data_IF_023573112615
#
_entry.id   IF_023573112615
#
_cell.length_a   1.000
_cell.length_b   1.000
_cell.length_c   1.000
_cell.angle_alpha   90.00
_cell.angle_beta   90.00
_cell.angle_gamma   90.00
#
_symmetry.space_group_name_H-M   'P 1'
#
loop_
_entity.id
_entity.type
_entity.pdbx_description
1 polymer ?
#
# COMPACT_ATOMS: atom_id res chain seq x y z
N UNK A 1 -6.61 -1.26 -21.70
CA UNK A 1 -6.42 -0.40 -20.79
C UNK A 1 -5.01 0.29 -20.47
N UNK A 2 -3.56 -0.88 -20.35
CA UNK A 2 -2.28 -0.25 -20.53
C UNK A 2 -1.98 1.02 -21.37
N UNK A 3 -2.43 0.56 -22.45
CA UNK A 3 -2.40 1.38 -23.64
C UNK A 3 -3.26 3.40 -23.69
N UNK A 4 -4.27 2.95 -22.92
CA UNK A 4 -4.42 4.79 -22.53
C UNK A 4 -4.24 5.05 -21.49
N UNK A 5 -3.26 4.32 -20.48
CA UNK A 5 -2.55 5.11 -18.97
C UNK A 5 -1.30 5.62 -19.80
N UNK A 6 -0.82 4.62 -21.01
CA UNK A 6 0.18 5.16 -21.50
C UNK A 6 0.46 6.46 -22.19
N UNK A 7 -0.76 6.79 -22.75
CA UNK A 7 -1.02 8.06 -23.30
C UNK A 7 -1.78 9.30 -22.18
N UNK A 8 -1.96 8.92 -20.97
CA UNK A 8 -2.21 10.02 -19.81
C UNK A 8 -3.94 9.76 -20.06
N UNK A 9 -4.72 9.49 -21.35
CA UNK A 9 -5.67 9.23 -21.14
C UNK A 9 -6.64 8.42 -20.55
N UNK A 10 -6.40 8.99 -18.82
CA UNK A 10 -6.81 8.38 -17.38
C UNK A 10 -9.10 8.56 -17.92
N UNK A 11 -9.55 8.82 -18.14
CA UNK A 11 -10.83 9.25 -18.03
C UNK A 11 -11.31 7.55 -18.95
N UNK A 12 -10.48 7.54 -20.97
CA UNK A 12 -10.76 6.27 -21.32
C UNK A 12 -10.01 5.08 -20.52
N UNK A 13 -9.23 5.11 -19.61
CA UNK A 13 -8.66 3.92 -19.13
C UNK A 13 -9.72 3.70 -18.23
N UNK A 14 -10.43 4.56 -17.73
CA UNK A 14 -11.68 4.26 -16.92
C UNK A 14 -12.92 3.66 -17.01
N UNK A 15 -13.27 4.06 -18.03
CA UNK A 15 -14.37 3.43 -19.00
C UNK A 15 -13.78 2.08 -18.76
N UNK A 16 -12.62 1.54 -19.61
CA UNK A 16 -12.32 0.66 -19.96
C UNK A 16 -12.03 -0.41 -18.64
N UNK A 17 -11.90 0.08 -18.02
CA UNK A 17 -11.69 -0.63 -16.40
C UNK A 17 -12.91 -1.00 -16.37
N UNK A 18 -14.42 -0.25 -15.97
CA UNK A 18 -15.68 -0.45 -15.70
C UNK A 18 -16.26 -1.69 -16.66
N UNK A 19 -15.64 -1.04 -18.13
CA UNK A 19 -16.29 -2.50 -18.97
C UNK A 19 -15.83 -3.82 -18.36
N UNK A 20 -14.78 -3.83 -18.03
CA UNK A 20 -13.76 -5.39 -17.75
C UNK A 20 -14.82 -5.67 -16.09
N UNK A 21 -15.30 -5.28 -15.53
CA UNK A 21 -16.41 -5.33 -14.30
C UNK A 21 -15.57 -6.09 -13.41
N UNK A 22 -14.17 -5.61 -13.11
CA UNK A 22 -13.55 -6.27 -12.50
C UNK A 22 -13.66 -6.42 -10.48
N UNK A 23 -13.97 -7.76 -10.22
CA UNK A 23 -15.04 -7.85 -8.84
C UNK A 23 -13.69 -8.63 -8.12
N UNK A 24 -14.16 -8.74 -6.71
CA UNK A 24 -13.44 -9.55 -5.37
C UNK A 24 -12.02 -9.96 -5.43
N UNK A 25 -11.65 -11.25 -5.35
CA UNK A 25 -10.26 -11.38 -5.79
C UNK A 25 -9.01 -10.45 -7.18
N UNK A 26 -10.40 -10.08 -8.28
CA UNK A 26 -9.41 -9.51 -9.21
C UNK A 26 -9.51 -8.33 -8.98
N UNK A 27 -10.09 -7.57 -7.75
CA UNK A 27 -9.22 -6.64 -7.10
C UNK A 27 -8.20 -6.40 -7.08
N UNK A 28 -7.41 -7.61 -5.83
CA UNK A 28 -6.37 -8.21 -5.85
C UNK A 28 -5.18 -7.87 -6.64
N UNK A 29 -5.72 -9.34 -7.93
CA UNK A 29 -4.52 -9.31 -8.61
C UNK A 29 -4.41 -8.99 -10.07
N UNK A 30 -5.87 -8.08 -10.23
CA UNK A 30 -5.53 -6.87 -11.39
C UNK A 30 -6.02 -5.28 -11.01
N UNK A 31 -5.74 -5.02 -9.60
CA UNK A 31 -5.79 -3.52 -9.25
C UNK A 31 -4.91 -3.19 -9.78
N UNK A 32 -3.66 -3.45 -9.71
CA UNK A 32 -3.10 -2.49 -9.91
C UNK A 32 -2.13 -2.10 -11.68
N UNK A 33 -3.60 -2.45 -12.56
CA UNK A 33 -3.36 -2.15 -13.55
C UNK A 33 -4.06 -1.05 -13.69
N UNK A 34 -5.11 -0.33 -13.27
CA UNK A 34 -5.67 0.86 -13.17
C UNK A 34 -5.42 1.69 -11.96
N UNK A 35 -4.87 1.10 -10.53
CA UNK A 35 -5.46 1.99 -9.88
C UNK A 35 -3.76 2.74 -9.78
N UNK A 36 -2.52 2.59 -9.54
CA UNK A 36 -1.25 3.39 -9.85
C UNK A 36 -1.39 4.03 -10.34
N UNK A 37 -1.81 3.86 -12.00
CA UNK A 37 -1.44 4.12 -12.94
C UNK A 37 -2.21 5.55 -13.00
N UNK A 38 -3.58 5.31 -12.20
CA UNK A 38 -4.85 7.01 -12.79
C UNK A 38 -3.65 7.47 -11.18
N UNK A 39 -3.01 7.11 -10.22
CA UNK A 39 -2.54 7.96 -9.07
C UNK A 39 -1.09 8.50 -10.05
N UNK A 40 -0.42 8.25 -10.61
CA UNK A 40 0.88 8.61 -11.07
C UNK A 40 0.43 9.00 -12.32
N UNK A 41 -1.06 9.61 -12.82
CA UNK A 41 -1.65 10.25 -14.09
C UNK A 41 -1.71 11.71 -13.43
N UNK A 42 -2.33 11.48 -12.48
CA UNK A 42 -2.76 12.82 -11.11
C UNK A 42 -4.48 12.92 -11.41
N UNK A 43 -5.44 11.33 -11.78
CA UNK A 43 -6.60 11.76 -11.74
C UNK A 43 -7.04 10.26 -10.30
N UNK A 44 -6.81 11.73 -9.23
CA UNK A 44 -6.58 11.48 -7.89
C UNK A 44 -8.16 11.25 -7.39
N UNK A 45 -9.01 11.58 -8.39
CA UNK A 45 -10.87 11.90 -7.72
C UNK A 45 -11.50 10.55 -8.51
N UNK A 46 -11.07 9.99 -9.74
CA UNK A 46 -11.26 8.65 -9.85
C UNK A 46 -10.31 7.41 -9.27
N UNK A 47 -9.76 7.79 -8.72
CA UNK A 47 -8.30 7.24 -8.13
C UNK A 47 -8.92 6.97 -6.58
N UNK A 48 -10.01 7.82 -6.33
CA UNK A 48 -9.87 7.67 -4.88
C UNK A 48 -11.20 6.51 -4.73
N UNK A 49 -12.45 7.10 -5.71
CA UNK A 49 -13.49 5.87 -5.99
C UNK A 49 -13.17 4.45 -6.12
N UNK A 50 -11.50 4.09 -6.39
CA UNK A 50 -11.57 2.56 -6.69
C UNK A 50 -10.66 2.35 -5.74
N UNK A 51 -10.03 3.24 -5.07
CA UNK A 51 -9.43 2.67 -3.82
C UNK A 51 -10.48 2.60 -2.65
N UNK A 52 -11.58 3.28 -2.40
CA UNK A 52 -12.85 2.83 -2.20
C UNK A 52 -13.35 1.35 -1.90
N UNK A 53 -13.77 1.21 -3.86
CA UNK A 53 -14.58 0.05 -3.79
C UNK A 53 -13.34 -0.96 -3.68
N UNK A 54 -12.38 -1.40 -3.80
CA UNK A 54 -10.57 -2.01 -3.50
C UNK A 54 -10.58 -2.26 -1.65
N UNK A 55 -10.63 -1.21 -0.93
CA UNK A 55 -10.62 -1.15 0.49
C UNK A 55 -11.94 -2.03 0.82
N UNK A 56 -13.17 -1.40 0.46
CA UNK A 56 -14.36 -2.51 0.66
C UNK A 56 -14.13 -3.91 0.77
N UNK A 57 -13.50 -4.47 -0.36
CA UNK A 57 -13.12 -5.90 -0.82
C UNK A 57 -12.29 -6.12 0.21
N UNK A 58 -11.46 -5.61 0.77
CA UNK A 58 -10.39 -6.20 1.52
C UNK A 58 -11.29 -6.16 3.08
N UNK A 59 -11.98 -5.32 3.89
CA UNK A 59 -12.13 -5.20 4.83
C UNK A 59 -13.37 -6.47 4.52
N UNK A 60 -14.44 -6.61 4.01
CA UNK A 60 -15.65 -7.36 3.56
C UNK A 60 -14.69 -8.89 3.86
N UNK A 61 -13.82 -9.06 2.97
CA UNK A 61 -12.94 -10.74 3.10
C UNK A 61 -12.55 -11.05 4.24
N UNK A 62 -11.72 -9.79 5.31
CA UNK A 62 -11.39 -10.14 6.36
C UNK A 62 -12.64 -10.75 7.30
N UNK A 63 -13.71 -9.74 7.76
CA UNK A 63 -14.70 -10.59 8.81
C UNK A 63 -15.35 -11.66 7.81
N UNK A 64 -15.91 -11.92 6.36
CA UNK A 64 -15.95 -13.43 5.75
C UNK A 64 -14.72 -14.04 5.98
N UNK A 65 -14.15 -14.55 6.05
CA UNK A 65 -12.54 -15.04 6.27
C UNK A 65 -13.06 -16.21 7.55
N UNK A 66 -13.49 -15.33 8.34
CA UNK A 66 -13.84 -16.12 10.19
C UNK A 66 -14.80 -17.17 9.80
N UNK A 67 -16.15 -16.61 9.24
CA UNK A 67 -17.22 -17.18 9.05
C UNK A 67 -16.83 -18.51 8.35
N UNK A 68 -16.15 -18.49 6.84
CA UNK A 68 -15.62 -19.47 6.27
C UNK A 68 -15.57 -20.73 6.73
N UNK A 69 -14.50 -20.51 7.76
CA UNK A 69 -13.37 -21.38 8.77
C UNK A 69 -14.68 -21.70 9.68
N UNK A 70 -15.39 -21.32 10.22
CA UNK A 70 -16.44 -21.66 11.23
C UNK A 70 -17.69 -22.73 10.34
N UNK A 71 -17.69 -21.80 9.18
CA UNK A 71 -18.84 -23.42 8.33
C UNK A 71 -18.43 -24.20 8.02
N UNK A 72 -16.71 -24.37 7.81
CA UNK A 72 -16.30 -25.69 7.26
C UNK A 72 -16.07 -26.40 8.70
N UNK A 73 -16.26 -26.23 9.77
CA UNK A 73 -16.22 -26.89 10.81
C UNK A 73 -17.69 -27.44 11.07
N UNK A 74 -18.52 -26.39 10.81
CA UNK A 74 -20.27 -26.87 11.07
C UNK A 74 -20.50 -27.93 9.98
N UNK A 75 -20.48 -27.89 8.87
CA UNK A 75 -20.39 -28.88 7.60
C UNK A 75 -19.63 -29.50 7.27
N UNK A 76 -18.76 -30.28 8.47
CA UNK A 76 -17.57 -31.56 8.36
C UNK A 76 -16.93 -31.62 6.86
N UNK A 77 -16.35 -29.63 7.10
CA UNK A 77 -15.47 -29.73 5.82
C UNK A 77 -13.92 -29.97 6.52
N UNK A 78 -13.47 -30.46 7.19
CA UNK A 78 -12.11 -30.08 7.67
C UNK A 78 -11.11 -30.38 6.63
N UNK A 79 -10.85 -30.68 5.86
CA UNK A 79 -9.83 -30.60 5.01
C UNK A 79 -9.88 -29.57 3.88
N UNK A 80 -10.90 -28.43 4.30
CA UNK A 80 -10.85 -27.43 3.45
C UNK A 80 -10.35 -25.77 4.48
N UNK A 81 -10.42 -26.37 5.70
CA UNK A 81 -9.81 -25.26 6.72
C UNK A 81 -8.70 -24.95 6.67
N UNK A 82 -7.43 -25.87 5.99
CA UNK A 82 -6.12 -25.42 5.66
C UNK A 82 -6.14 -24.34 4.37
N UNK A 83 -6.71 -24.66 3.27
CA UNK A 83 -7.12 -23.85 2.73
C UNK A 83 -7.60 -22.47 2.46
N UNK A 84 -8.77 -22.09 3.59
CA UNK A 84 -9.40 -20.99 3.76
C UNK A 84 -8.39 -20.13 4.78
N UNK A 85 -7.76 -20.72 5.56
CA UNK A 85 -6.27 -20.03 6.41
C UNK A 85 -5.83 -19.70 5.41
N UNK A 86 -4.74 -20.39 4.55
CA UNK A 86 -4.41 -20.13 3.61
C UNK A 86 -4.60 -19.05 2.61
N UNK A 87 -5.71 -19.11 1.98
CA UNK A 87 -6.46 -17.81 1.42
C UNK A 87 -6.68 -16.51 2.55
N UNK A 88 -6.77 -16.91 3.36
CA UNK A 88 -6.87 -15.49 4.35
C UNK A 88 -5.32 -14.83 4.67
N UNK A 89 -4.79 -15.56 5.12
CA UNK A 89 -3.42 -15.23 4.98
C UNK A 89 -2.82 -14.31 3.98
N UNK A 90 -3.07 -14.94 2.62
CA UNK A 90 -2.62 -14.44 1.50
C UNK A 90 -3.23 -12.78 1.20
N UNK A 91 -4.28 -12.89 1.36
CA UNK A 91 -5.00 -11.37 1.44
C UNK A 91 -4.79 -10.67 2.32
N UNK A 92 -4.41 -10.68 3.43
CA UNK A 92 -3.88 -10.15 4.82
C UNK A 92 -2.48 -9.71 4.77
N UNK A 93 -1.95 -10.45 3.64
CA UNK A 93 -0.43 -10.16 3.41
C UNK A 93 -0.13 -9.68 2.28
N UNK A 94 -1.58 -9.31 1.68
CA UNK A 94 -1.48 -8.93 0.33
C UNK A 94 -0.51 -7.48 0.26
N UNK A 95 0.53 -7.30 -0.52
CA UNK A 95 1.52 -6.31 -0.87
C UNK A 95 0.35 -4.99 -1.44
N UNK A 96 -0.61 -5.49 -2.39
CA UNK A 96 -1.30 -4.26 -3.19
C UNK A 96 -2.78 -3.69 -1.78
N UNK A 97 -2.86 -4.79 -0.98
CA UNK A 97 -3.49 -3.98 0.46
C UNK A 97 -2.99 -2.94 0.82
N UNK A 98 -1.61 -3.46 1.36
CA UNK A 98 -1.20 -1.97 2.26
C UNK A 98 -0.67 -0.99 1.15
N UNK A 99 -0.36 -1.30 0.23
CA UNK A 99 -0.59 0.08 -0.91
C UNK A 99 -1.45 0.51 -1.19
N UNK A 100 -2.49 0.16 -1.79
CA UNK A 100 -3.76 0.61 -1.42
C UNK A 100 -3.96 1.80 0.19
N UNK A 101 -3.84 1.11 1.18
CA UNK A 101 -4.57 1.73 2.68
C UNK A 101 -3.15 2.64 2.18
N UNK A 102 -1.78 2.88 2.39
CA UNK A 102 -1.41 3.53 2.14
C UNK A 102 -1.77 5.07 1.07
N UNK A 103 -1.98 4.70 0.30
CA UNK A 103 -2.04 5.55 -0.79
C UNK A 103 -3.88 6.41 -0.49
N UNK A 104 -5.07 5.58 0.04
CA UNK A 104 -6.40 5.72 0.91
C UNK A 104 -5.58 7.06 1.66
N UNK A 105 -4.85 7.06 2.61
CA UNK A 105 -4.45 7.55 3.40
C UNK A 105 -4.13 8.81 3.37
N UNK A 106 -3.00 9.11 2.45
CA UNK A 106 -2.15 10.02 2.06
C UNK A 106 -3.31 10.84 1.10
N UNK A 107 -4.25 10.49 0.11
CA UNK A 107 -5.46 11.29 -0.78
C UNK A 107 -6.14 11.51 0.02
N UNK A 108 -6.79 10.79 1.28
CA UNK A 108 -7.61 12.10 2.39
C UNK A 108 -6.61 12.75 2.90
N UNK A 109 -5.67 13.12 3.19
CA UNK A 109 -4.82 13.98 3.49
C UNK A 109 -4.68 14.75 2.51
N UNK A 110 -4.31 14.73 1.49
CA UNK A 110 -4.16 15.62 0.05
C UNK A 110 -5.92 16.46 0.07
N UNK A 111 -6.82 15.55 0.23
CA UNK A 111 -8.15 16.14 -0.35
C UNK A 111 -8.62 16.97 1.23
N UNK A 112 -8.06 17.01 2.31
CA UNK A 112 -8.57 17.84 3.32
C UNK A 112 -8.46 19.19 3.10
N UNK A 113 -9.73 19.83 3.66
CA UNK A 113 -10.06 21.48 3.26
C UNK A 113 -9.31 22.21 4.41
N UNK A 114 -9.27 21.47 5.10
CA UNK A 114 -8.48 22.42 6.18
C UNK A 114 -7.65 22.21 7.30
N UNK A 115 -6.49 22.66 8.23
CA UNK A 115 -5.76 21.84 9.00
C UNK A 115 -6.60 21.58 10.30
N UNK A 116 -7.89 21.99 10.92
CA UNK A 116 -8.76 20.65 11.50
C UNK A 116 -8.89 19.96 11.05
N UNK A 117 -9.80 19.62 9.67
CA UNK A 117 -9.77 18.62 8.91
C UNK A 117 -8.81 17.43 9.33
N UNK A 118 -7.62 17.87 8.54
CA UNK A 118 -5.72 16.88 8.69
C UNK A 118 -5.76 16.49 10.01
N UNK A 119 -5.68 16.93 10.72
CA UNK A 119 -5.74 16.86 12.55
C UNK A 119 -6.73 15.57 12.85
N UNK A 120 -8.03 16.04 12.68
CA UNK A 120 -8.66 15.07 13.04
C UNK A 120 -8.50 13.46 12.04
N UNK A 121 -8.46 13.45 11.04
CA UNK A 121 -8.07 12.53 10.03
C UNK A 121 -7.01 11.91 10.61
N UNK A 122 -5.77 12.50 10.62
CA UNK A 122 -4.53 11.78 11.45
C UNK A 122 -4.95 10.99 12.75
N UNK A 123 -5.78 11.85 13.69
CA UNK A 123 -6.61 10.83 15.01
C UNK A 123 -6.46 9.65 14.31
N UNK A 124 -8.11 9.64 13.57
CA UNK A 124 -8.39 8.59 13.00
C UNK A 124 -7.91 7.72 12.29
N UNK A 125 -6.90 7.97 12.32
CA UNK A 125 -6.12 7.04 11.06
C UNK A 125 -5.14 5.92 11.86
N UNK A 126 -5.31 6.54 13.57
CA UNK A 126 -4.30 5.74 14.80
C UNK A 126 -3.06 5.19 13.67
N UNK A 127 -2.40 6.76 13.02
CA UNK A 127 -1.04 6.48 12.78
C UNK A 127 0.19 5.84 13.96
N UNK A 128 0.61 4.98 14.20
CA UNK A 128 1.84 4.61 15.02
C UNK A 128 2.95 5.84 14.78
N UNK A 129 4.18 6.31 15.95
CA UNK A 129 4.91 6.72 15.83
C UNK A 129 6.06 5.30 15.18
N UNK A 130 5.91 4.09 15.38
CA UNK A 130 7.06 3.33 14.41
C UNK A 130 6.00 2.52 13.21
N UNK A 131 6.90 2.19 12.61
CA UNK A 131 6.07 1.08 11.65
C UNK A 131 5.75 -0.34 11.72
N UNK A 132 4.41 -0.86 11.58
CA UNK A 132 3.88 -2.11 12.29
C UNK A 132 4.13 -3.04 11.25
N UNK A 133 4.50 -2.57 10.14
CA UNK A 133 4.28 -3.59 9.00
C UNK A 133 5.22 -4.54 9.29
N UNK A 134 4.76 -5.75 9.08
CA UNK A 134 5.54 -7.27 8.99
C UNK A 134 6.06 -7.64 7.49
N UNK A 135 7.48 -7.15 7.22
CA UNK A 135 7.79 -6.46 5.49
C UNK A 135 8.11 -7.91 5.21
N UNK A 136 8.09 -8.94 6.07
CA UNK A 136 8.77 -10.06 5.68
C UNK A 136 7.58 -11.41 5.33
N UNK A 137 6.55 -10.87 5.73
CA UNK A 137 5.39 -12.01 5.58
C UNK A 137 4.66 -11.19 3.81
N UNK A 138 4.67 -10.39 3.74
CA UNK A 138 3.91 -9.57 2.36
C UNK A 138 4.15 -10.44 1.13
N UNK A 139 3.13 -10.80 0.39
CA UNK A 139 3.35 -11.22 -0.77
C UNK A 139 2.56 -10.53 -2.05
N UNK A 140 3.40 -11.02 -3.28
CA UNK A 140 3.49 -10.50 -4.60
C UNK A 140 1.70 -11.10 -4.82
N UNK A 141 0.50 -10.82 -5.22
CA UNK A 141 -0.41 -11.71 -5.68
C UNK A 141 -0.91 -11.20 -7.18
N UNK A 142 -0.03 -10.06 -7.66
CA UNK A 142 -0.27 -9.56 -8.85
C UNK A 142 -0.08 -10.47 -10.03
N UNK A 143 -1.41 -10.70 -11.02
CA UNK A 143 -1.36 -11.47 -12.00
C UNK A 143 -0.97 -10.71 -13.45
N UNK A 144 0.58 -11.56 -13.98
CA UNK A 144 1.08 -10.80 -14.94
C UNK A 144 0.19 -12.20 -16.43
N UNK A 145 0.19 -12.71 -16.16
CA UNK A 145 -0.38 -13.92 -16.88
C UNK A 145 -1.83 -13.57 -17.95
N UNK A 146 -2.58 -12.70 -17.35
CA UNK A 146 -3.60 -12.13 -18.00
C UNK A 146 -3.81 -11.38 -19.25
N UNK A 147 -2.59 -10.71 -19.84
CA UNK A 147 -1.66 -10.70 -21.00
C UNK A 147 -1.87 -11.72 -21.75
N UNK A 148 -1.90 -11.93 -22.87
CA UNK A 148 -1.60 -12.56 -23.64
C UNK A 148 -0.25 -12.16 -24.45
N UNK A 149 0.60 -13.04 -24.13
CA UNK A 149 2.45 -12.54 -24.35
C UNK A 149 2.52 -13.32 -25.86
N UNK A 150 3.03 -13.32 -27.07
CA UNK A 150 3.36 -14.00 -28.62
C UNK A 150 4.90 -13.18 -28.21
N UNK A 151 5.82 -12.58 -27.82
CA UNK A 151 6.92 -12.13 -28.26
C UNK A 151 7.53 -13.47 -28.13
N UNK A 152 8.83 -13.36 -28.63
CA UNK A 152 9.73 -14.74 -29.16
C UNK A 152 10.36 -14.55 -27.29
N UNK A 153 10.89 -16.20 -27.61
CA UNK A 153 11.55 -16.35 -26.15
C UNK A 153 12.56 -15.26 -25.43
N UNK A 154 13.40 -14.85 -26.23
CA UNK A 154 14.18 -13.77 -25.16
C UNK A 154 13.97 -12.56 -25.49
N UNK A 155 12.36 -11.96 -25.55
CA UNK A 155 11.40 -10.94 -25.29
C UNK A 155 10.39 -11.07 -24.41
N UNK A 156 10.36 -12.65 -23.91
CA UNK A 156 9.41 -13.18 -22.81
C UNK A 156 9.83 -12.84 -21.54
N UNK A 157 8.65 -12.21 -20.86
CA UNK A 157 8.65 -11.30 -19.71
C UNK A 157 9.17 -13.42 -18.71
N UNK A 158 10.00 -12.40 -18.22
CA UNK A 158 10.96 -13.72 -17.28
C UNK A 158 10.55 -13.50 -15.82
N UNK A 159 10.58 -14.72 -14.94
CA UNK A 159 10.45 -14.08 -13.53
C UNK A 159 11.06 -13.43 -12.43
N UNK A 160 12.42 -13.33 -13.18
CA UNK A 160 13.31 -12.43 -12.72
C UNK A 160 12.45 -10.71 -12.66
N UNK A 161 12.02 -10.59 -13.81
CA UNK A 161 11.45 -9.53 -13.62
C UNK A 161 10.39 -8.85 -13.21
N UNK A 162 9.46 -10.22 -12.61
CA UNK A 162 8.56 -10.07 -11.95
C UNK A 162 9.37 -9.95 -10.12
N UNK A 163 9.65 -9.91 -9.98
CA UNK A 163 11.26 -10.05 -8.62
C UNK A 163 10.90 -8.82 -8.60
N UNK A 164 11.74 -8.36 -9.98
CA UNK A 164 12.64 -6.54 -9.91
C UNK A 164 11.50 -5.74 -9.60
N UNK A 165 10.10 -6.25 -10.43
CA UNK A 165 9.07 -5.16 -10.55
C UNK A 165 8.27 -4.83 -8.83
N UNK A 166 8.67 -6.39 -7.95
CA UNK A 166 7.63 -6.35 -6.90
C UNK A 166 9.01 -6.06 -5.98
N UNK A 167 10.35 -5.55 -6.07
CA UNK A 167 11.26 -5.01 -5.03
C UNK A 167 11.12 -3.37 -5.06
N UNK A 168 11.07 -3.09 -6.54
CA UNK A 168 10.35 -1.45 -6.80
C UNK A 168 9.22 -1.27 -6.01
N UNK A 169 8.27 -2.17 -6.26
CA UNK A 169 6.58 -1.80 -5.48
C UNK A 169 6.96 -1.81 -3.78
N UNK A 170 7.65 -2.77 -3.34
CA UNK A 170 8.11 -2.89 -1.96
C UNK A 170 9.05 -1.63 -1.69
N UNK A 171 10.04 -0.88 -2.27
CA UNK A 171 10.82 -0.03 -2.07
C UNK A 171 9.74 1.77 -1.59
N UNK A 172 9.19 1.47 -2.95
CA UNK A 172 7.61 2.50 -3.03
C UNK A 172 7.01 2.34 -2.11
N UNK A 173 6.35 1.60 -1.71
CA UNK A 173 5.48 1.43 -0.30
C UNK A 173 6.21 1.56 0.75
N UNK A 174 7.85 1.27 1.20
CA UNK A 174 8.25 1.74 2.15
C UNK A 174 8.66 3.37 1.93
N UNK A 175 8.81 4.09 1.08
CA UNK A 175 8.56 5.69 1.31
C UNK A 175 7.41 6.14 1.21
N UNK A 176 6.35 5.62 0.46
CA UNK A 176 4.96 6.16 0.83
C UNK A 176 4.71 5.91 2.53
N UNK A 177 4.98 5.01 2.92
CA UNK A 177 4.67 4.64 4.76
C UNK A 177 5.80 5.73 5.48
N UNK A 178 6.84 6.15 4.84
CA UNK A 178 7.67 6.92 5.37
C UNK A 178 7.13 8.32 5.73
N UNK A 179 6.62 8.47 4.64
CA UNK A 179 6.27 9.80 4.23
C UNK A 179 5.02 10.31 4.87
N UNK A 180 3.78 9.30 4.87
CA UNK A 180 2.77 9.40 5.88
C UNK A 180 3.12 9.58 7.49
N UNK A 181 4.28 8.65 8.00
CA UNK A 181 4.41 8.75 9.46
C UNK A 181 5.28 10.26 9.34
N UNK A 182 5.93 10.46 8.49
CA UNK A 182 7.09 12.18 8.67
C UNK A 182 5.99 13.22 8.96
N UNK A 183 4.45 13.65 8.53
CA UNK A 183 3.56 14.16 8.27
C UNK A 183 2.87 13.81 9.76
N UNK A 184 2.54 12.87 9.64
CA UNK A 184 2.05 12.76 11.23
C UNK A 184 2.66 12.87 12.47
N UNK A 185 4.22 12.60 12.16
CA UNK A 185 5.20 13.05 13.33
C UNK A 185 5.37 14.76 13.43
N UNK A 186 5.04 15.42 12.12
CA UNK A 186 5.28 17.26 11.92
C UNK A 186 4.26 17.27 13.22
N UNK A 187 3.63 16.41 12.59
CA UNK A 187 1.61 17.48 13.49
C UNK A 187 1.97 17.24 15.39
N UNK A 188 2.38 15.67 15.63
CA UNK A 188 2.80 15.53 16.59
C UNK A 188 3.82 16.17 17.30
N UNK A 189 4.68 16.79 16.70
CA UNK A 189 5.55 17.74 17.06
C UNK A 189 5.23 18.88 16.89
N UNK A 190 4.40 19.50 16.46
CA UNK A 190 3.44 21.00 16.47
C UNK A 190 2.75 21.00 17.27
N UNK A 191 1.92 19.54 17.75
CA UNK A 191 0.97 19.66 19.52
C UNK A 191 1.76 19.56 20.94
N UNK A 192 2.98 18.99 20.35
CA UNK A 192 3.67 18.79 21.49
C UNK A 192 4.38 20.38 22.31
N UNK A 193 3.97 19.97 24.24
CA UNK A 193 4.20 20.76 24.90
C UNK A 193 5.87 20.96 25.22
N UNK A 194 6.82 21.99 24.93
CA UNK A 194 7.96 22.12 25.57
C UNK A 194 8.06 21.72 27.02
N UNK A 195 7.47 20.15 27.37
CA UNK A 195 8.21 19.90 28.42
C UNK A 195 8.98 18.81 28.74
N UNK A 196 10.38 19.28 29.69
CA UNK A 196 11.31 18.71 29.76
C UNK A 196 11.49 17.09 30.09
N UNK A 197 10.52 16.12 30.02
CA UNK A 197 10.91 14.52 30.00
C UNK A 197 10.79 14.01 28.98
N UNK A 198 12.36 13.33 29.17
CA UNK A 198 12.99 12.41 28.73
C UNK A 198 12.15 11.00 28.41
N UNK A 199 11.29 10.62 27.41
CA UNK A 199 10.96 9.58 27.21
C UNK A 199 11.33 8.52 26.70
N UNK A 200 12.09 7.48 27.34
CA UNK A 200 12.58 6.35 26.53
C UNK A 200 11.74 5.38 26.42
N UNK A 201 13.27 5.05 25.00
CA UNK A 201 12.28 4.46 24.05
C UNK A 201 12.70 2.95 24.28
N UNK A 202 11.91 1.65 25.20
CA UNK A 202 11.94 0.32 25.03
C UNK A 202 11.41 -0.61 24.50
N UNK A 203 12.30 -0.82 23.11
CA UNK A 203 11.20 -2.02 22.12
C UNK A 203 10.35 -1.43 21.40
N UNK A 204 9.39 -2.35 21.15
CA UNK A 204 8.47 -2.41 20.29
C UNK A 204 6.84 -1.63 21.21
N UNK A 205 6.35 -1.50 22.52
CA UNK A 205 6.57 -0.72 23.02
C UNK A 205 6.05 0.48 23.36
N UNK A 206 4.81 1.36 23.55
CA UNK A 206 4.97 2.40 23.92
C UNK A 206 4.42 2.86 25.25
N UNK A 207 5.28 3.48 25.80
CA UNK A 207 5.43 3.94 27.01
C UNK A 207 5.49 5.23 27.35
N UNK A 208 5.09 6.85 26.62
CA UNK A 208 5.73 8.06 26.60
C UNK A 208 4.64 8.89 26.39
N UNK A 209 4.44 10.44 26.59
CA UNK A 209 3.39 11.09 25.79
C UNK A 209 3.66 11.55 24.64
N UNK A 210 3.07 11.25 23.59
CA UNK A 210 3.06 10.89 22.34
C UNK A 210 3.34 12.32 21.87
N UNK A 211 2.95 13.31 22.80
CA UNK A 211 3.32 14.95 22.66
C UNK A 211 3.99 15.51 23.30
N UNK A 212 5.22 14.72 23.48
CA UNK A 212 6.53 15.16 23.97
C UNK A 212 7.21 16.09 22.44
N UNK A 213 7.41 17.31 22.79
CA UNK A 213 8.37 17.86 21.49
C UNK A 213 9.68 17.68 21.30
N UNK A 214 10.13 17.01 22.40
CA UNK A 214 11.70 16.72 22.58
C UNK A 214 11.67 15.07 21.84
N UNK A 215 10.60 14.27 22.22
CA UNK A 215 10.24 12.73 21.88
C UNK A 215 10.12 12.42 20.53
N UNK A 216 8.75 13.68 19.57
CA UNK A 216 8.49 13.86 18.76
C UNK A 216 9.61 14.06 17.23
N UNK A 217 10.73 14.76 18.35
CA UNK A 217 11.40 15.14 17.06
C UNK A 217 12.71 14.02 16.89
N UNK A 218 13.48 13.63 17.74
CA UNK A 218 14.23 12.11 17.64
C UNK A 218 13.70 11.38 16.63
N UNK A 219 11.90 10.67 16.92
CA UNK A 219 11.53 9.95 15.62
C UNK A 219 11.69 10.54 14.36
N UNK A 220 11.21 12.26 14.36
CA UNK A 220 11.30 12.57 13.10
C UNK A 220 12.90 12.70 12.49
N UNK A 221 13.85 12.65 13.13
CA UNK A 221 15.30 12.33 12.68
C UNK A 221 15.58 11.25 12.26
N UNK A 222 15.03 10.31 12.85
CA UNK A 222 15.31 9.03 12.72
C UNK A 222 14.60 8.92 11.48
N UNK A 223 13.66 9.03 10.98
CA UNK A 223 12.67 8.95 10.10
C UNK A 223 12.80 9.56 8.95
N UNK A 224 13.61 10.60 9.23
CA UNK A 224 14.74 11.08 8.10
C UNK A 224 15.46 10.35 7.54
N UNK A 225 16.61 10.00 8.80
CA UNK A 225 17.47 8.91 8.16
C UNK A 225 16.87 7.77 7.82
N UNK A 226 16.24 7.44 8.19
CA UNK A 226 15.49 5.69 7.23
C UNK A 226 15.04 6.11 6.18
N UNK A 227 14.45 7.61 5.18
CA UNK A 227 14.35 7.51 4.24
C UNK A 227 15.19 8.03 3.33
N UNK A 228 16.11 9.02 3.73
CA UNK A 228 17.96 8.84 3.17
C UNK A 228 18.11 7.56 2.57
N UNK A 229 18.51 6.32 3.57
CA UNK A 229 18.78 5.42 3.27
C UNK A 229 18.12 4.58 2.21
N UNK A 230 16.52 4.49 2.50
CA UNK A 230 15.98 4.26 1.27
C UNK A 230 15.87 4.47 -0.07
N UNK A 231 16.41 5.42 -0.30
CA UNK A 231 16.77 6.37 -1.62
C UNK A 231 17.88 5.97 -2.16
N UNK A 232 18.66 5.81 -1.49
CA UNK A 232 20.19 5.50 -1.72
C UNK A 232 20.20 4.15 -2.93
N UNK A 233 19.16 3.20 -2.77
CA UNK A 233 19.02 2.12 -3.55
C UNK A 233 18.84 2.89 -4.81
N UNK A 234 17.40 3.32 -4.98
CA UNK A 234 17.03 3.75 -5.88
C UNK A 234 17.99 4.58 -7.18
N UNK A 235 18.84 5.72 -6.40
CA UNK A 235 20.33 6.13 -6.97
C UNK A 235 20.76 5.63 -7.78
N UNK A 236 21.02 4.82 -7.31
CA UNK A 236 21.96 3.20 -7.99
C UNK A 236 21.22 2.37 -8.90
N UNK A 237 20.02 2.41 -8.79
CA UNK A 237 19.56 1.14 -9.39
C UNK A 237 18.82 1.73 -11.01
N UNK A 238 19.53 2.37 -11.74
CA UNK A 238 18.70 2.56 -13.03
C UNK A 238 17.91 1.29 -13.69
N UNK A 239 16.77 1.52 -14.09
CA UNK A 239 15.20 0.48 -14.56
C UNK A 239 16.39 -0.29 -15.74
N UNK A 240 16.50 -0.97 -16.00
CA UNK A 240 17.24 -1.88 -17.29
C UNK A 240 15.96 -1.46 -18.39
N UNK A 241 16.64 -1.35 -19.60
CA UNK A 241 15.57 -0.91 -20.55
C UNK A 241 14.40 -1.61 -20.70
N UNK A 242 14.40 -3.17 -20.68
CA UNK A 242 13.11 -3.89 -20.43
C UNK A 242 12.01 -3.73 -19.19
N UNK A 243 12.62 -3.18 -18.03
CA UNK A 243 12.05 -2.88 -16.76
C UNK A 243 10.93 -1.30 -17.62
N UNK A 244 11.36 -0.71 -18.26
CA UNK A 244 10.58 0.32 -18.69
C UNK A 244 9.82 -0.26 -20.17
N UNK A 245 9.68 -1.50 -20.60
CA UNK A 245 8.18 -1.28 -21.13
C UNK A 245 6.94 -2.02 -20.40
N UNK A 246 7.11 -2.29 -19.06
CA UNK A 246 5.65 -2.74 -18.18
C UNK A 246 5.95 -1.93 -16.95
N UNK A 247 6.38 -0.99 -16.94
CA UNK A 247 6.27 -0.33 -15.36
C UNK A 247 5.18 0.94 -16.32
N UNK A 248 3.99 0.83 -15.24
CA UNK A 248 2.75 1.40 -16.06
C UNK A 248 2.89 2.62 -14.89
#
# INVERSE_FOLDING_TARGET
>A
LKFYHLFGACKGAHNAYLLLDVKHMQLDTLGYLHLFPLISNGDYTTASEVITTTMKFFTNNFKESADHITFAYKYEALTKIPEFIWVREKLNNSTHYMKVRFERMLLDIFFASSHANTLQLIKDFEISPLDKIQWNILQDNRDFSVLWDIDPKPRVFERECIKQTYNHDIILLRLRCLLLHLIAGCIYAGLGEPNNSEGEIDGYEFKGNLYNYNFSRSILKKLMADLEENLEPLKNNVPSSFSKKYIA
#
